data_IF_021938836091
#
_entry.id   IF_021938836091
#
_cell.length_a   1.000
_cell.length_b   1.000
_cell.length_c   1.000
_cell.angle_alpha   90.00
_cell.angle_beta   90.00
_cell.angle_gamma   90.00
#
_symmetry.space_group_name_H-M   'P 1'
#
loop_
_entity.id
_entity.type
_entity.pdbx_description
1 polymer ?
#
# COMPACT_ATOMS: atom_id res chain seq x y z
N UNK A 1 -1.50 17.46 11.32
CA UNK A 1 -1.03 15.77 11.13
C UNK A 1 -2.03 15.21 9.79
N UNK A 2 -3.45 15.54 9.47
CA UNK A 2 -4.36 14.87 8.24
C UNK A 2 -3.79 15.41 7.21
N UNK A 3 -3.71 16.38 7.47
CA UNK A 3 -2.78 17.40 5.27
C UNK A 3 -1.79 16.84 4.75
N UNK A 4 -0.77 16.82 6.18
CA UNK A 4 0.45 16.02 5.96
C UNK A 4 0.39 14.64 5.36
N UNK A 5 -0.44 13.57 5.74
CA UNK A 5 -0.26 12.29 5.37
C UNK A 5 -1.58 12.55 3.84
N UNK A 6 -2.15 13.70 3.72
CA UNK A 6 -2.66 13.65 2.75
C UNK A 6 -1.71 14.01 1.53
N UNK A 7 -0.84 14.98 1.49
CA UNK A 7 -0.36 15.18 1.26
C UNK A 7 1.16 14.42 0.44
N UNK A 8 1.86 13.61 1.39
CA UNK A 8 2.12 12.24 1.68
C UNK A 8 1.71 11.23 0.21
N UNK A 9 0.30 10.93 0.58
CA UNK A 9 -0.30 10.14 -0.20
C UNK A 9 -0.60 10.91 -1.66
N UNK A 10 -0.44 11.99 -1.92
CA UNK A 10 -0.79 12.66 -3.58
C UNK A 10 0.67 12.30 -3.82
N UNK A 11 1.44 12.42 -3.19
CA UNK A 11 3.45 12.54 -4.02
C UNK A 11 3.97 11.32 -4.31
N UNK A 12 3.31 10.30 -3.32
CA UNK A 12 3.37 9.02 -3.26
C UNK A 12 2.67 8.39 -4.95
N UNK A 13 1.13 8.93 -4.98
CA UNK A 13 0.95 8.17 -5.65
C UNK A 13 1.06 8.65 -6.91
N UNK A 14 1.44 10.21 -7.39
CA UNK A 14 2.33 11.03 -8.44
C UNK A 14 3.75 10.35 -8.93
N UNK A 15 4.23 10.26 -7.73
CA UNK A 15 5.60 9.41 -7.99
C UNK A 15 5.49 7.62 -8.67
N UNK A 16 4.74 6.99 -8.31
CA UNK A 16 4.65 5.67 -8.68
C UNK A 16 3.85 6.09 -9.99
N UNK A 17 3.09 6.95 -10.61
CA UNK A 17 2.65 7.08 -11.88
C UNK A 17 3.32 7.43 -12.40
N UNK A 18 4.74 8.45 -12.46
CA UNK A 18 5.94 9.09 -12.87
C UNK A 18 6.84 8.02 -13.09
N UNK A 19 6.85 7.08 -12.01
CA UNK A 19 7.77 5.64 -12.53
C UNK A 19 7.54 5.01 -13.19
N UNK A 20 6.43 4.93 -13.42
CA UNK A 20 6.42 3.64 -14.15
C UNK A 20 5.64 3.83 -15.81
N UNK A 21 5.49 5.09 -16.11
CA UNK A 21 5.26 5.97 -17.41
C UNK A 21 6.75 6.11 -17.67
N UNK A 22 7.93 6.40 -16.98
CA UNK A 22 9.54 6.45 -17.11
C UNK A 22 9.89 4.95 -17.34
N UNK A 23 9.47 3.95 -16.51
CA UNK A 23 10.22 2.42 -17.03
C UNK A 23 9.74 2.19 -18.33
N UNK A 24 8.05 2.46 -18.75
CA UNK A 24 7.76 2.36 -19.64
C UNK A 24 8.70 2.58 -20.82
N UNK A 25 9.07 3.61 -20.98
CA UNK A 25 10.08 3.94 -22.76
C UNK A 25 11.60 3.75 -22.05
N UNK A 26 11.61 2.99 -20.80
CA UNK A 26 13.37 1.93 -20.87
C UNK A 26 12.85 0.91 -21.37
N UNK A 27 12.04 0.10 -20.96
CA UNK A 27 11.89 -1.63 -21.19
C UNK A 27 12.04 -2.01 -22.31
N UNK A 28 12.34 -3.24 -22.23
CA UNK A 28 12.43 -3.88 -23.24
C UNK A 28 10.72 -4.14 -24.12
N UNK A 29 10.51 -4.44 -25.59
CA UNK A 29 9.24 -4.79 -25.47
C UNK A 29 8.62 -5.86 -25.30
N UNK A 30 9.62 -6.94 -24.70
CA UNK A 30 8.99 -8.19 -23.63
C UNK A 30 9.61 -8.33 -22.46
N UNK A 31 9.11 -8.31 -21.83
CA UNK A 31 9.70 -7.89 -19.72
C UNK A 31 9.29 -9.57 -19.26
N UNK A 32 10.54 -9.85 -18.68
CA UNK A 32 9.97 -10.66 -17.21
C UNK A 32 9.57 -10.04 -16.77
N UNK A 33 8.00 -10.45 -16.26
CA UNK A 33 7.13 -10.18 -14.83
C UNK A 33 6.83 -10.94 -14.01
N UNK A 34 6.89 -12.76 -13.98
CA UNK A 34 7.04 -13.69 -13.32
C UNK A 34 8.40 -14.14 -12.33
N UNK A 35 9.07 -14.34 -11.42
CA UNK A 35 10.31 -14.70 -11.09
C UNK A 35 9.73 -16.01 -9.63
N UNK A 36 10.86 -16.81 -9.86
CA UNK A 36 11.24 -17.82 -8.84
C UNK A 36 12.20 -17.40 -7.67
N UNK A 37 12.06 -18.43 -6.96
CA UNK A 37 12.73 -17.64 -5.57
C UNK A 37 14.25 -17.66 -5.67
N UNK A 38 14.55 -18.24 -6.40
CA UNK A 38 16.28 -17.98 -7.18
C UNK A 38 16.17 -16.52 -7.89
N UNK A 39 14.85 -15.73 -8.09
CA UNK A 39 15.24 -14.35 -8.81
C UNK A 39 15.02 -14.74 -10.49
N UNK A 40 14.81 -15.90 -10.74
CA UNK A 40 15.30 -16.75 -12.30
C UNK A 40 13.58 -16.35 -12.79
N UNK A 41 13.63 -15.35 -14.26
CA UNK A 41 12.23 -15.51 -15.01
C UNK A 41 11.96 -16.70 -15.12
N UNK A 42 10.37 -16.59 -14.95
CA UNK A 42 9.80 -17.86 -14.81
C UNK A 42 8.90 -17.93 -16.06
N UNK A 43 7.98 -16.24 -15.97
CA UNK A 43 7.24 -15.48 -16.86
C UNK A 43 7.31 -14.64 -17.58
N UNK A 44 6.85 -14.18 -18.97
CA UNK A 44 6.97 -13.00 -20.00
C UNK A 44 6.02 -11.90 -20.36
N UNK A 45 6.00 -10.88 -20.56
CA UNK A 45 4.34 -10.24 -20.96
C UNK A 45 5.34 -9.28 -21.84
N UNK A 46 4.19 -8.76 -22.43
CA UNK A 46 4.73 -7.46 -23.51
C UNK A 46 4.65 -6.44 -22.57
N UNK A 47 5.89 -5.39 -22.33
CA UNK A 47 5.89 -3.92 -21.48
C UNK A 47 4.66 -2.97 -21.46
N UNK A 48 3.90 -3.15 -22.66
CA UNK A 48 2.37 -2.31 -22.35
C UNK A 48 1.93 -3.18 -21.78
N UNK A 49 1.53 -4.67 -21.46
CA UNK A 49 0.40 -5.42 -20.13
C UNK A 49 1.02 -4.96 -19.40
N UNK A 50 2.57 -5.15 -19.11
CA UNK A 50 2.64 -4.63 -17.58
C UNK A 50 2.28 -3.62 -17.04
N UNK A 51 3.02 -2.22 -17.67
CA UNK A 51 2.43 -1.29 -17.59
C UNK A 51 0.95 -0.76 -17.04
N UNK A 52 0.21 -1.65 -18.07
CA UNK A 52 -1.77 -1.61 -17.66
C UNK A 52 -1.52 -2.16 -16.15
N UNK A 53 -1.10 -3.18 -16.23
CA UNK A 53 -1.16 -4.01 -14.29
C UNK A 53 -0.53 -2.80 -13.59
N UNK A 54 0.49 -2.46 -13.49
CA UNK A 54 1.41 -1.60 -13.16
C UNK A 54 0.51 -0.11 -12.42
N UNK A 55 -0.14 0.47 -13.74
CA UNK A 55 -1.19 1.57 -13.31
C UNK A 55 -2.52 1.26 -12.78
N UNK A 56 -2.80 0.14 -13.39
CA UNK A 56 -4.38 -0.83 -12.27
C UNK A 56 -4.47 -0.70 -11.36
N UNK A 57 -3.15 -1.49 -10.95
CA UNK A 57 -3.17 -1.88 -9.41
C UNK A 57 -2.54 -0.50 -8.52
N UNK A 58 -1.60 0.28 -8.84
CA UNK A 58 -1.59 1.47 -7.98
C UNK A 58 -2.94 2.35 -8.01
N UNK A 59 -3.54 2.51 -9.06
CA UNK A 59 -5.02 3.51 -9.10
C UNK A 59 -6.08 3.23 -8.22
N UNK A 60 -6.10 1.70 -8.77
CA UNK A 60 -7.34 0.99 -7.58
C UNK A 60 -7.14 0.33 -6.48
N UNK A 61 -5.80 0.37 -5.71
CA UNK A 61 -5.42 0.29 -4.28
C UNK A 61 -5.47 1.82 -3.73
N UNK A 62 -5.00 2.52 -4.31
CA UNK A 62 -5.04 3.85 -3.91
C UNK A 62 -6.69 4.61 -4.10
N UNK A 63 -7.64 3.89 -4.86
CA UNK A 63 -8.29 4.45 -4.73
C UNK A 63 -9.86 3.87 -3.67
N UNK A 64 -9.43 2.28 -3.57
CA UNK A 64 -9.83 1.52 -2.79
C UNK A 64 -9.65 2.11 -1.11
N UNK A 65 -8.31 1.82 -0.74
CA UNK A 65 -8.16 2.66 0.20
C UNK A 65 -8.59 3.91 0.69
N UNK A 66 -8.58 5.11 -0.02
CA UNK A 66 -9.30 6.29 0.09
C UNK A 66 -10.93 6.12 -0.24
N UNK A 67 -11.32 5.71 -0.39
CA UNK A 67 -12.36 5.21 -0.14
C UNK A 67 -12.28 4.35 1.00
N UNK A 68 -12.30 3.30 1.31
CA UNK A 68 -12.35 3.00 3.09
C UNK A 68 -11.73 3.92 3.71
N UNK A 69 -10.85 4.41 3.74
CA UNK A 69 -10.89 6.05 4.81
C UNK A 69 -11.59 7.57 4.94
N UNK A 70 -12.66 7.15 3.53
CA UNK A 70 -13.81 7.68 4.06
C UNK A 70 -15.14 7.74 4.51
N UNK A 71 -15.63 6.23 3.60
CA UNK A 71 -16.55 4.99 3.79
C UNK A 71 -16.67 5.15 5.89
N UNK A 72 -15.95 4.72 6.43
CA UNK A 72 -16.15 4.65 7.80
C UNK A 72 -16.33 5.28 8.78
N UNK A 73 -16.75 6.94 8.00
CA UNK A 73 -17.72 7.73 8.20
C UNK A 73 -19.49 7.84 8.11
N UNK A 74 -19.31 7.28 7.61
CA UNK A 74 -20.96 6.94 6.46
C UNK A 74 -21.19 5.53 7.61
N UNK A 75 -20.24 4.53 7.87
CA UNK A 75 -20.99 3.28 8.42
C UNK A 75 -21.88 3.57 10.00
N UNK A 76 -22.50 2.47 9.81
CA UNK A 76 -23.08 2.37 11.27
C UNK A 76 -22.18 1.64 12.20
N UNK A 77 -22.67 2.29 13.29
CA UNK A 77 -21.77 1.65 14.83
C UNK A 77 -21.57 0.21 14.56
N UNK A 78 -22.59 -0.44 14.41
CA UNK A 78 -22.49 -1.91 13.78
C UNK A 78 -21.65 -3.08 13.52
N UNK A 79 -21.54 -1.87 12.43
CA UNK A 79 -20.39 -2.34 11.54
C UNK A 79 -19.15 -2.27 11.48
N UNK A 80 -18.86 -1.35 12.55
CA UNK A 80 -17.40 -0.47 13.47
C UNK A 80 -16.60 -1.97 14.39
N UNK A 81 -16.28 -2.82 13.91
CA UNK A 81 -15.39 -3.94 14.24
C UNK A 81 -14.03 -3.64 15.71
N UNK A 82 -14.66 -2.72 16.85
CA UNK A 82 -13.36 -2.58 17.61
C UNK A 82 -13.74 -2.74 19.03
N UNK A 83 -12.37 -3.62 19.66
CA UNK A 83 -12.28 -3.88 21.12
C UNK A 83 -13.13 -2.52 22.06
N UNK A 84 -13.62 -3.18 22.99
CA UNK A 84 -14.68 -2.18 23.56
C UNK A 84 -15.63 -0.78 23.03
N UNK A 85 -16.11 -1.40 21.89
CA UNK A 85 -16.77 -0.69 20.75
C UNK A 85 -17.69 0.80 21.61
N UNK A 86 -18.63 0.16 22.41
CA UNK A 86 -19.33 0.76 23.47
C UNK A 86 -18.88 2.98 23.96
N UNK A 87 -17.73 2.06 24.39
CA UNK A 87 -16.33 3.09 24.77
C UNK A 87 -16.14 3.76 23.96
N UNK A 88 -15.37 3.44 22.78
CA UNK A 88 -14.64 4.25 21.86
C UNK A 88 -15.51 4.88 20.61
N UNK A 89 -16.84 4.37 20.73
CA UNK A 89 -17.74 5.05 19.38
C UNK A 89 -19.10 5.35 20.18
N UNK A 90 -18.71 5.78 21.77
CA UNK A 90 -19.53 7.09 22.58
C UNK A 90 -19.48 8.15 21.82
N UNK A 91 -20.88 9.17 21.73
CA UNK A 91 -21.09 10.47 21.13
C UNK A 91 -19.67 11.28 21.03
N UNK A 92 -19.55 11.55 22.14
CA UNK A 92 -18.36 12.16 22.67
C UNK A 92 -16.97 11.61 22.01
N UNK A 93 -16.10 10.58 21.94
CA UNK A 93 -15.56 10.11 21.84
C UNK A 93 -15.15 9.72 19.92
N UNK A 94 -16.17 9.56 19.23
CA UNK A 94 -16.39 9.04 17.57
C UNK A 94 -16.09 9.84 16.84
N UNK A 95 -15.79 10.82 16.95
CA UNK A 95 -14.98 11.88 16.23
C UNK A 95 -13.70 11.76 16.00
N UNK A 96 -12.98 11.81 17.38
CA UNK A 96 -11.95 11.39 17.44
C UNK A 96 -10.98 10.14 16.84
N UNK A 97 -12.07 8.86 17.50
CA UNK A 97 -11.58 7.50 16.82
C UNK A 97 -11.55 7.36 15.37
N UNK A 98 -13.05 7.80 14.43
CA UNK A 98 -12.68 8.03 13.09
C UNK A 98 -11.79 8.64 12.86
N UNK A 99 -11.47 9.89 13.20
CA UNK A 99 -10.55 10.63 12.79
C UNK A 99 -8.91 9.79 12.99
N UNK A 100 -8.97 8.88 13.62
CA UNK A 100 -7.73 7.64 14.37
C UNK A 100 -7.36 6.86 13.15
N UNK A 101 -8.74 6.27 12.68
CA UNK A 101 -8.96 5.10 11.90
C UNK A 101 -8.79 5.72 10.39
N UNK A 102 -9.14 6.88 9.79
CA UNK A 102 -8.78 7.36 8.54
C UNK A 102 -7.61 7.90 8.51
N UNK A 103 -6.95 7.94 9.52
CA UNK A 103 -5.56 8.42 9.70
C UNK A 103 -4.99 7.34 9.42
N UNK A 104 -5.13 5.98 10.10
CA UNK A 104 -4.27 4.71 9.96
C UNK A 104 -4.45 4.00 8.72
N UNK A 105 -5.75 4.24 7.73
CA UNK A 105 -5.75 3.71 6.65
C UNK A 105 -5.09 4.40 5.69
N UNK A 106 -4.87 6.14 6.02
CA UNK A 106 -4.04 6.46 4.98
C UNK A 106 -2.35 6.20 5.25
N UNK A 107 -2.58 6.10 6.34
CA UNK A 107 -0.77 5.85 6.45
C UNK A 107 -0.57 4.10 5.76
N UNK A 108 -1.57 3.68 5.63
CA UNK A 108 -1.35 2.02 5.23
C UNK A 108 -1.59 2.46 4.00
N UNK A 109 -2.03 3.30 3.44
CA UNK A 109 -2.31 3.73 1.85
C UNK A 109 -0.53 4.00 1.36
N UNK A 110 -0.04 4.84 1.87
CA UNK A 110 1.61 5.41 1.91
C UNK A 110 2.40 4.10 2.11
N UNK A 111 2.28 2.70 2.92
CA UNK A 111 3.13 1.99 2.96
C UNK A 111 2.94 0.64 1.68
N UNK A 112 1.31 1.18 1.37
CA UNK A 112 1.43 0.22 0.58
C UNK A 112 1.91 0.92 -0.98
N UNK A 113 1.61 2.26 -1.02
CA UNK A 113 2.28 3.40 -2.27
C UNK A 113 3.82 2.54 -2.71
N UNK A 114 4.57 2.78 -1.26
CA UNK A 114 6.13 2.12 -1.14
C UNK A 114 6.21 1.15 -1.92
N UNK A 115 5.38 0.40 -1.42
CA UNK A 115 5.65 -1.39 -1.71
C UNK A 115 5.77 -1.17 -3.79
N UNK A 116 4.50 -0.77 -4.01
CA UNK A 116 4.56 -0.53 -5.47
C UNK A 116 5.72 0.22 -5.88
N UNK A 117 6.44 1.17 -5.54
CA UNK A 117 7.53 2.03 -5.86
C UNK A 117 8.47 0.75 -5.84
N UNK A 118 8.54 0.04 -4.58
CA UNK A 118 10.20 -0.37 -4.67
C UNK A 118 9.84 -1.66 -5.49
N UNK A 119 8.40 -2.41 -5.78
CA UNK A 119 8.54 -3.77 -6.44
C UNK A 119 8.52 -3.46 -7.95
N UNK A 120 8.05 -2.43 -8.62
CA UNK A 120 8.39 -2.28 -10.14
C UNK A 120 9.60 -1.72 -10.77
N UNK A 121 10.22 -1.15 -9.48
CA UNK A 121 11.74 -0.38 -9.14
C UNK A 121 12.70 -2.01 -9.23
N UNK A 122 12.18 -2.99 -8.84
CA UNK A 122 12.85 -4.25 -8.85
C UNK A 122 12.79 -4.85 -10.03
N UNK A 123 11.07 -5.38 -10.75
CA UNK A 123 10.90 -5.58 -11.88
C UNK A 123 11.67 -5.22 -12.76
N UNK A 124 12.03 -3.83 -12.96
CA UNK A 124 12.82 -2.91 -14.24
C UNK A 124 14.14 -3.07 -14.26
N UNK A 125 14.47 -3.38 -12.63
CA UNK A 125 16.20 -3.42 -12.85
C UNK A 125 16.59 -5.13 -12.97
N UNK A 126 15.66 -6.17 -12.63
CA UNK A 126 15.83 -7.11 -13.28
C UNK A 126 15.77 -7.57 -14.78
N UNK A 127 15.20 -6.66 -15.45
CA UNK A 127 14.74 -6.44 -17.13
C UNK A 127 15.73 -5.58 -17.73
N UNK A 128 16.58 -4.84 -17.35
CA UNK A 128 17.39 -3.03 -17.45
C UNK A 128 18.84 -3.93 -17.29
N UNK A 129 19.03 -4.88 -16.43
CA UNK A 129 20.81 -4.69 -15.55
C UNK A 129 21.01 -6.29 -15.99
N UNK A 130 21.75 -6.84 -17.22
CA UNK A 130 21.91 -8.03 -17.08
C UNK A 130 22.43 -8.41 -15.85
N UNK A 131 22.50 -10.00 -15.36
CA UNK A 131 23.14 -10.46 -14.34
C UNK A 131 22.99 -9.80 -12.55
N UNK A 132 21.70 -8.70 -12.44
CA UNK A 132 21.41 -8.54 -11.22
C UNK A 132 20.14 -9.21 -10.84
N UNK A 133 20.72 -10.70 -10.28
CA UNK A 133 19.71 -11.54 -9.65
C UNK A 133 19.21 -10.78 -8.10
N UNK A 134 19.59 -9.56 -8.31
CA UNK A 134 18.81 -9.23 -6.84
C UNK A 134 17.81 -8.86 -6.70
N UNK A 135 16.60 -9.68 -6.81
CA UNK A 135 14.96 -9.73 -6.82
C UNK A 135 15.10 -10.09 -5.39
N UNK A 136 14.87 -9.21 -4.32
CA UNK A 136 15.00 -9.18 -2.82
C UNK A 136 13.67 -9.41 -2.12
N UNK A 137 13.04 -10.50 -2.96
CA UNK A 137 11.78 -11.14 -2.68
C UNK A 137 11.18 -11.10 -1.44
N UNK A 138 12.42 -11.41 -0.73
CA UNK A 138 12.13 -11.97 0.71
C UNK A 138 12.53 -10.69 1.78
N UNK A 139 13.38 -9.94 1.30
CA UNK A 139 13.14 -8.41 2.10
C UNK A 139 12.06 -7.80 1.83
N UNK A 140 11.29 -7.60 0.72
CA UNK A 140 10.34 -6.81 0.17
C UNK A 140 8.93 -7.49 1.33
N UNK A 141 8.56 -8.76 0.86
CA UNK A 141 7.84 -9.62 1.59
C UNK A 141 8.09 -9.18 2.77
N UNK A 142 9.35 -9.19 3.46
CA UNK A 142 9.44 -9.10 4.91
C UNK A 142 9.30 -7.57 5.42
N UNK A 143 9.17 -6.66 4.41
CA UNK A 143 8.98 -5.26 4.94
C UNK A 143 7.48 -4.96 5.30
N UNK A 144 6.56 -6.02 4.32
CA UNK A 144 5.32 -5.88 4.15
C UNK A 144 4.52 -6.29 5.58
N UNK A 145 5.03 -7.54 5.80
CA UNK A 145 4.72 -8.19 6.83
C UNK A 145 4.60 -7.34 8.31
N UNK A 146 6.16 -7.03 8.05
CA UNK A 146 6.54 -6.37 9.00
C UNK A 146 5.55 -4.78 9.68
N UNK A 147 5.08 -4.10 8.14
CA UNK A 147 4.78 -3.18 8.33
C UNK A 147 2.97 -3.56 8.56
N UNK A 148 2.58 -4.25 7.95
CA UNK A 148 1.18 -4.51 8.02
C UNK A 148 0.72 -5.23 9.71
N UNK A 149 2.13 -6.01 10.06
CA UNK A 149 1.85 -6.42 11.71
C UNK A 149 2.27 -5.06 12.49
N UNK A 150 3.17 -3.98 12.15
CA UNK A 150 2.97 -2.69 13.24
C UNK A 150 1.08 -1.73 13.61
N UNK A 151 0.59 -1.89 12.03
CA UNK A 151 -0.62 -1.65 11.91
C UNK A 151 -1.77 -1.94 13.01
N UNK A 152 -1.84 -3.51 12.84
CA UNK A 152 -2.15 -4.55 13.21
C UNK A 152 -2.04 -3.96 15.03
N UNK A 153 -0.54 -4.12 15.39
CA UNK A 153 0.02 -4.08 16.49
C UNK A 153 -0.37 -2.21 17.20
N UNK A 154 -0.93 -1.19 16.51
CA UNK A 154 -0.97 0.23 16.57
C UNK A 154 -2.78 -0.04 17.27
N UNK A 155 -3.59 -0.79 16.37
CA UNK A 155 -4.72 -1.05 16.60
C UNK A 155 -5.34 -1.32 17.82
N UNK A 156 -4.07 -2.33 18.17
CA UNK A 156 -4.51 -3.36 19.68
C UNK A 156 -3.83 -3.13 20.67
N UNK A 157 -2.69 -1.86 20.56
CA UNK A 157 -2.38 -1.33 21.57
C UNK A 157 -3.31 -0.19 22.03
N UNK A 158 -4.22 0.58 20.63
CA UNK A 158 -4.68 1.56 21.08
C UNK A 158 -6.53 1.33 21.40
N UNK A 159 -6.96 0.61 21.17
CA UNK A 159 -7.96 -0.51 21.10
C UNK A 159 -8.48 -0.94 22.52
N UNK A 160 -7.51 -2.17 22.27
CA UNK A 160 -7.63 -3.41 23.17
C UNK A 160 -7.52 -2.97 24.79
N UNK A 161 -7.00 -1.44 25.34
CA UNK A 161 -6.56 -1.45 26.61
C UNK A 161 -8.36 -0.49 26.65
N UNK A 162 -9.26 -1.60 27.96
CA UNK A 162 -9.75 -0.48 28.71
C UNK A 162 -9.19 0.81 29.52
N UNK A 163 -9.45 1.75 29.19
CA UNK A 163 -8.84 3.10 30.33
C UNK A 163 -9.89 2.81 31.51
N UNK A 164 -9.50 3.11 32.31
CA UNK A 164 -9.48 3.51 34.11
C UNK A 164 -9.96 4.17 33.57
#
# INVERSE_FOLDING_TARGET
MKRIIVICFLLLLGFAVAQACWQFSHLPARVASRFDFAGRPVGWMSRATLFGWQLFGVLFVAGVLEGLARLHRFMPERNINLPHRDYWLSPERRPATLDWLETMVRCSACGVLLLFIVLFHQVYRANTTPGDRTFATGLTLGAVLVGLASLVIACWVRFGRRPS
#
